data_IF_096061817163
#
_entry.id   IF_096061817163
#
_cell.length_a   1.000
_cell.length_b   1.000
_cell.length_c   1.000
_cell.angle_alpha   90.00
_cell.angle_beta   90.00
_cell.angle_gamma   90.00
#
_symmetry.space_group_name_H-M   'P 1'
#
loop_
_entity.id
_entity.type
_entity.pdbx_description
1 polymer ?
#
# COMPACT_ATOMS: atom_id res chain seq x y z
N UNK A 1 21.29 35.12 7.91
CA UNK A 1 19.81 34.60 7.64
C UNK A 1 18.63 35.32 7.66
N UNK A 2 17.80 35.93 7.00
CA UNK A 2 16.83 37.13 7.68
C UNK A 2 15.14 35.82 8.02
N UNK A 3 15.24 34.94 6.60
CA UNK A 3 13.88 33.85 7.03
C UNK A 3 14.45 32.88 5.90
N UNK A 4 14.37 31.15 6.67
CA UNK A 4 15.37 30.69 6.43
C UNK A 4 14.20 29.86 5.45
N UNK A 5 14.72 29.09 4.25
CA UNK A 5 13.60 28.46 3.62
C UNK A 5 13.15 27.00 4.13
N UNK A 6 12.00 26.89 3.52
CA UNK A 6 11.31 25.69 3.98
C UNK A 6 11.36 24.77 2.91
N UNK A 7 10.79 23.64 3.04
CA UNK A 7 10.21 22.25 2.27
C UNK A 7 9.19 23.31 1.09
N UNK A 8 8.41 24.41 1.27
CA UNK A 8 7.11 24.98 0.62
C UNK A 8 7.59 26.44 0.44
N UNK A 9 8.43 27.00 0.85
CA UNK A 9 8.76 28.58 1.30
C UNK A 9 10.53 28.91 0.83
N UNK A 10 10.68 29.60 -0.01
CA UNK A 10 11.49 30.63 -0.39
C UNK A 10 12.41 30.71 0.92
N UNK A 11 13.78 30.71 0.92
CA UNK A 11 14.50 31.58 2.18
C UNK A 11 14.71 33.37 1.93
N UNK A 12 15.29 33.84 2.63
CA UNK A 12 15.81 35.05 2.34
C UNK A 12 17.28 35.44 3.23
N UNK A 13 17.96 36.07 2.38
CA UNK A 13 19.39 36.13 3.29
C UNK A 13 19.51 37.97 3.18
N UNK A 14 20.70 38.21 4.08
CA UNK A 14 21.02 39.34 3.42
C UNK A 14 22.60 39.61 4.31
N UNK A 15 23.03 40.17 3.36
CA UNK A 15 24.76 40.28 4.21
C UNK A 15 25.01 41.31 4.27
N UNK A 16 25.34 41.82 5.56
CA UNK A 16 25.80 42.95 6.55
C UNK A 16 27.68 42.83 6.57
N UNK A 17 27.95 44.16 6.04
CA UNK A 17 29.30 43.98 5.82
C UNK A 17 29.90 44.50 7.27
N UNK A 18 30.92 43.44 7.57
CA UNK A 18 31.58 43.40 9.20
C UNK A 18 32.71 44.57 9.38
N UNK A 19 32.99 45.50 8.80
CA UNK A 19 33.47 46.65 9.12
C UNK A 19 32.77 48.16 8.75
N UNK A 20 31.97 47.97 8.04
CA UNK A 20 30.87 49.55 7.73
C UNK A 20 29.77 49.14 8.62
N UNK A 21 28.75 48.08 8.63
CA UNK A 21 28.16 47.83 8.79
C UNK A 21 26.70 47.64 7.76
N UNK A 22 26.78 48.17 6.72
CA UNK A 22 25.70 48.79 5.46
C UNK A 22 25.27 47.08 4.96
N UNK A 23 23.78 47.20 4.91
CA UNK A 23 23.87 45.47 4.30
C UNK A 23 23.51 45.85 2.98
N UNK A 24 23.87 44.67 2.04
CA UNK A 24 23.63 44.79 0.82
C UNK A 24 21.77 44.61 0.73
N UNK A 25 21.47 44.44 -0.71
CA UNK A 25 20.48 43.87 -1.07
C UNK A 25 19.59 42.49 -0.36
N UNK A 26 18.64 42.34 0.09
CA UNK A 26 17.93 41.02 0.45
C UNK A 26 17.75 40.20 -0.91
N UNK A 27 18.12 39.05 -0.89
CA UNK A 27 18.73 38.07 -1.70
C UNK A 27 17.66 36.65 -1.57
N UNK A 28 16.93 35.84 -2.14
CA UNK A 28 15.79 34.87 -2.24
C UNK A 28 16.70 33.46 -1.97
N UNK A 29 16.63 32.99 -0.54
CA UNK A 29 17.10 31.49 -1.17
C UNK A 29 16.13 30.73 -1.92
N UNK A 30 16.89 29.65 -2.67
CA UNK A 30 15.95 28.45 -3.39
C UNK A 30 15.21 27.53 -2.02
N UNK A 31 13.87 27.13 -2.38
CA UNK A 31 13.32 26.54 -1.21
C UNK A 31 14.09 25.11 -0.97
N UNK A 32 14.43 24.63 0.29
CA UNK A 32 14.92 23.45 0.90
C UNK A 32 13.79 22.58 1.27
N UNK A 33 13.76 21.76 0.45
CA UNK A 33 12.94 20.41 0.34
C UNK A 33 13.15 19.33 1.51
N UNK A 34 14.35 19.83 2.07
CA UNK A 34 14.71 18.84 3.49
C UNK A 34 14.30 19.77 4.74
N UNK A 35 13.93 20.50 4.59
CA UNK A 35 13.65 21.81 6.08
C UNK A 35 11.88 21.74 6.20
N UNK A 36 11.62 20.18 6.96
CA UNK A 36 10.04 20.47 7.16
C UNK A 36 10.01 20.57 8.63
N UNK A 37 9.10 21.46 8.59
CA UNK A 37 9.28 22.49 9.86
C UNK A 37 7.81 21.70 10.89
N UNK A 38 6.97 21.50 10.10
CA UNK A 38 5.87 21.12 10.86
C UNK A 38 5.40 19.54 10.28
N UNK A 39 6.24 18.66 11.57
CA UNK A 39 5.72 17.62 11.62
C UNK A 39 5.07 16.33 12.75
N UNK A 40 3.88 15.54 11.75
CA UNK A 40 3.05 14.89 12.72
C UNK A 40 3.67 13.47 12.62
N UNK A 41 3.54 12.82 13.56
CA UNK A 41 4.24 11.42 13.73
C UNK A 41 2.38 10.47 13.44
N UNK A 42 2.53 9.57 12.91
CA UNK A 42 1.58 8.29 12.56
C UNK A 42 2.75 7.50 12.81
N UNK A 43 1.53 6.64 13.60
CA UNK A 43 1.80 5.72 14.46
C UNK A 43 1.52 4.55 13.65
N UNK A 44 2.61 3.10 13.68
CA UNK A 44 2.23 2.01 13.36
C UNK A 44 0.67 1.73 12.58
N UNK A 45 0.80 1.06 11.85
CA UNK A 45 -0.74 -0.01 11.78
C UNK A 45 0.06 -1.64 11.57
N UNK A 46 0.16 -2.30 12.42
CA UNK A 46 0.21 -4.04 12.38
C UNK A 46 -0.49 -4.52 10.86
N UNK A 47 0.49 -5.27 10.18
CA UNK A 47 -0.29 -6.45 9.41
C UNK A 47 -1.13 -7.38 9.64
N UNK A 48 -1.85 -7.37 9.02
CA UNK A 48 -2.94 -8.87 9.34
C UNK A 48 -2.48 -9.69 8.51
N UNK A 49 -3.31 -11.33 8.65
CA UNK A 49 -3.06 -12.05 7.82
C UNK A 49 -3.56 -11.74 6.10
N UNK A 50 -4.48 -10.80 6.04
CA UNK A 50 -4.83 -10.49 4.86
C UNK A 50 -5.02 -9.09 4.24
N UNK A 51 -4.38 -7.94 5.07
CA UNK A 51 -4.33 -6.60 4.90
C UNK A 51 -2.90 -6.53 5.52
N UNK A 52 -2.41 -5.35 4.66
CA UNK A 52 -0.80 -5.04 4.94
C UNK A 52 -0.94 -4.26 5.95
N UNK A 53 -0.09 -3.54 6.80
CA UNK A 53 0.39 -2.83 7.35
C UNK A 53 1.02 -1.27 6.74
N UNK A 54 1.07 -0.64 7.61
CA UNK A 54 2.43 0.58 7.71
C UNK A 54 3.31 0.51 8.64
N UNK A 55 4.28 1.37 8.45
CA UNK A 55 5.41 1.60 9.46
C UNK A 55 5.34 2.90 10.12
N UNK A 56 4.90 2.90 11.46
CA UNK A 56 5.42 4.58 12.29
C UNK A 56 6.17 5.17 11.15
N UNK A 57 5.90 6.37 10.85
CA UNK A 57 6.59 7.26 9.64
C UNK A 57 5.88 9.17 10.33
N UNK A 58 6.41 10.11 9.49
CA UNK A 58 6.01 11.39 10.23
C UNK A 58 5.31 11.50 9.12
N UNK A 59 4.65 12.91 8.64
CA UNK A 59 3.66 13.49 7.66
C UNK A 59 4.18 15.28 7.90
N UNK A 60 4.91 15.54 7.13
CA UNK A 60 4.56 16.68 7.36
C UNK A 60 3.58 17.36 6.46
N UNK A 61 2.88 18.26 7.64
CA UNK A 61 1.41 19.08 7.09
C UNK A 61 1.67 19.99 6.42
N UNK A 62 2.83 20.74 6.43
CA UNK A 62 3.17 21.85 4.67
C UNK A 62 2.89 21.06 3.48
N UNK A 63 3.91 20.35 3.46
CA UNK A 63 4.14 19.71 1.75
C UNK A 63 3.16 17.92 1.78
N UNK A 64 3.00 17.45 3.04
CA UNK A 64 2.18 16.07 3.08
C UNK A 64 3.18 15.08 2.37
N UNK A 65 4.73 15.13 2.73
CA UNK A 65 6.12 14.23 2.40
C UNK A 65 5.50 13.48 3.60
N UNK A 66 6.24 12.15 3.49
CA UNK A 66 6.16 10.96 4.50
C UNK A 66 7.78 11.14 4.46
N UNK A 67 7.50 10.71 6.43
CA UNK A 67 9.33 10.97 6.84
C UNK A 67 9.30 10.26 6.88
N UNK A 68 10.77 9.41 7.57
CA UNK A 68 11.19 8.72 8.57
C UNK A 68 12.46 9.64 9.40
N UNK A 69 12.47 9.42 10.63
CA UNK A 69 13.63 10.04 11.44
C UNK A 69 14.97 9.19 11.08
N UNK A 70 16.08 9.85 11.12
CA UNK A 70 17.29 9.51 10.51
C UNK A 70 18.09 10.19 11.64
N UNK A 71 18.36 9.78 12.50
CA UNK A 71 19.26 10.61 13.68
C UNK A 71 18.25 11.87 14.16
N UNK A 72 18.82 13.24 13.92
CA UNK A 72 18.27 14.11 14.24
C UNK A 72 17.34 14.53 12.93
N UNK A 73 17.43 14.62 11.47
CA UNK A 73 16.75 14.73 10.20
C UNK A 73 15.82 13.79 10.17
N UNK A 74 14.61 14.80 9.14
CA UNK A 74 13.58 13.79 8.59
C UNK A 74 14.36 13.66 7.18
N UNK A 75 13.75 12.24 6.47
CA UNK A 75 13.98 11.51 5.00
C UNK A 75 13.00 11.36 4.97
N UNK A 76 12.53 11.92 3.42
CA UNK A 76 11.32 11.31 2.58
C UNK A 76 11.07 10.02 2.21
N UNK A 77 10.54 9.17 2.56
CA UNK A 77 10.56 8.07 1.93
C UNK A 77 8.87 7.96 1.10
N UNK A 78 9.36 6.72 0.34
CA UNK A 78 7.79 6.42 -0.42
C UNK A 78 6.72 5.54 0.23
N UNK A 79 5.61 5.34 -0.14
CA UNK A 79 4.75 4.62 0.57
C UNK A 79 4.95 2.96 0.47
N UNK A 80 5.66 2.67 -0.63
CA UNK A 80 6.35 1.31 -0.76
C UNK A 80 7.41 0.93 0.46
N UNK A 81 7.75 1.38 0.47
CA UNK A 81 9.30 1.57 2.06
C UNK A 81 8.19 1.63 2.81
N UNK A 82 7.15 2.29 3.34
CA UNK A 82 6.30 2.29 4.74
C UNK A 82 5.64 1.00 5.10
N UNK A 83 5.12 0.14 3.72
CA UNK A 83 4.05 -1.15 3.39
C UNK A 83 4.68 -1.81 4.41
N UNK A 84 4.06 -2.77 5.61
CA UNK A 84 4.60 -3.82 5.81
C UNK A 84 3.63 -5.37 5.53
N UNK A 85 3.77 -5.71 4.66
CA UNK A 85 3.63 -6.62 4.01
C UNK A 85 2.29 -7.62 4.79
N UNK A 86 1.07 -7.96 4.40
CA UNK A 86 0.46 -9.37 5.12
C UNK A 86 1.21 -10.43 5.64
N UNK A 87 0.72 -10.85 6.68
CA UNK A 87 1.39 -11.68 7.31
C UNK A 87 1.38 -13.67 6.38
N UNK A 88 0.21 -13.21 5.56
CA UNK A 88 -0.60 -14.83 5.30
C UNK A 88 -0.79 -15.37 6.06
N UNK A 89 -1.85 -16.38 5.92
CA UNK A 89 -2.30 -17.78 6.81
C UNK A 89 -0.91 -18.61 7.36
N UNK A 90 -0.83 -18.93 8.61
CA UNK A 90 -0.42 -19.86 9.34
C UNK A 90 -1.05 -20.97 10.06
N UNK A 91 -1.54 -21.81 9.15
CA UNK A 91 -2.66 -23.07 9.08
C UNK A 91 -2.08 -24.72 10.44
N UNK A 92 -2.63 -24.21 11.48
CA UNK A 92 -2.52 -25.26 12.05
C UNK A 92 -3.88 -26.28 12.36
N UNK A 93 -4.15 -27.69 12.22
CA UNK A 93 -5.22 -28.41 11.84
C UNK A 93 -6.37 -27.63 11.91
N UNK A 94 -6.05 -27.24 10.44
CA UNK A 94 -6.44 -26.32 9.65
C UNK A 94 -7.63 -25.34 10.18
N UNK A 95 -6.99 -24.19 11.08
CA UNK A 95 -7.37 -23.50 11.69
C UNK A 95 -6.12 -22.31 11.20
N UNK A 96 -5.93 -20.84 11.19
CA UNK A 96 -4.94 -20.17 11.00
C UNK A 96 -4.73 -19.50 12.38
N UNK A 97 -3.99 -19.38 12.99
CA UNK A 97 -3.16 -19.31 14.39
C UNK A 97 -3.53 -17.54 14.67
N UNK A 98 -2.87 -17.23 13.89
CA UNK A 98 -3.22 -15.41 14.23
C UNK A 98 -4.83 -14.83 13.68
N UNK A 99 -5.84 -15.72 13.16
CA UNK A 99 -6.70 -14.62 12.93
C UNK A 99 -8.03 -16.22 12.58
N UNK A 100 -7.91 -17.01 13.27
CA UNK A 100 -8.91 -18.15 13.46
C UNK A 100 -9.41 -19.22 11.89
N UNK A 101 -9.08 -18.30 11.08
CA UNK A 101 -9.45 -18.89 9.42
C UNK A 101 -9.52 -19.75 9.40
N UNK A 102 -10.36 -20.25 8.51
CA UNK A 102 -10.45 -21.98 7.99
C UNK A 102 -9.22 -22.38 7.15
N UNK A 103 -8.72 -23.29 6.78
CA UNK A 103 -8.01 -23.78 5.75
C UNK A 103 -9.02 -23.77 4.22
N UNK A 104 -8.72 -22.99 3.24
CA UNK A 104 -9.83 -23.19 2.04
C UNK A 104 -9.30 -24.91 1.59
N UNK A 105 -10.37 -25.94 1.46
CA UNK A 105 -10.45 -27.08 0.93
C UNK A 105 -10.45 -27.67 2.33
N UNK A 106 -10.29 -27.89 3.98
CA UNK A 106 -11.16 -28.99 4.26
C UNK A 106 -12.57 -28.98 4.37
N UNK A 107 -13.33 -28.37 3.88
CA UNK A 107 -14.75 -28.73 3.68
C UNK A 107 -15.23 -29.83 3.10
N UNK A 108 -14.18 -31.62 3.27
CA UNK A 108 -14.37 -32.36 2.30
C UNK A 108 -16.04 -32.72 3.38
N UNK A 109 -17.10 -33.26 3.36
CA UNK A 109 -18.35 -33.97 3.68
C UNK A 109 -17.44 -35.25 4.47
N UNK A 110 -17.61 -35.28 5.30
CA UNK A 110 -17.52 -36.44 6.30
C UNK A 110 -18.08 -37.52 5.54
N UNK A 111 -17.99 -38.04 4.68
CA UNK A 111 -18.85 -39.48 4.02
C UNK A 111 -18.98 -40.23 5.55
N UNK A 112 -20.03 -40.03 6.28
CA UNK A 112 -20.87 -41.12 7.60
C UNK A 112 -21.01 -41.88 6.53
N UNK A 113 -20.55 -43.04 5.51
CA UNK A 113 -21.22 -44.06 5.18
C UNK A 113 -21.53 -44.97 5.66
N UNK A 114 -22.98 -45.07 6.39
CA UNK A 114 -23.67 -45.85 6.79
C UNK A 114 -24.83 -45.84 5.58
N UNK A 115 -24.42 -47.21 5.22
CA UNK A 115 -25.36 -47.50 3.73
C UNK A 115 -26.92 -47.29 4.18
N UNK A 116 -27.18 -46.81 2.57
CA UNK A 116 -28.15 -47.30 2.20
C UNK A 116 -28.05 -47.46 0.02
N UNK A 117 -28.34 -48.70 -0.11
CA UNK A 117 -28.02 -48.99 -1.47
C UNK A 117 -29.43 -48.29 -2.16
N UNK A 118 -29.30 -47.52 -3.20
CA UNK A 118 -30.37 -47.21 -3.99
C UNK A 118 -29.51 -46.79 -5.04
N UNK A 119 -29.81 -47.83 -6.75
CA UNK A 119 -28.86 -47.64 -7.88
C UNK A 119 -30.09 -46.50 -8.71
N UNK A 120 -29.62 -45.29 -9.01
CA UNK A 120 -29.96 -44.72 -10.00
C UNK A 120 -29.61 -44.29 -11.36
N UNK A 121 -29.65 -45.38 -12.45
CA UNK A 121 -29.14 -45.58 -13.34
C UNK A 121 -29.53 -44.74 -14.13
N UNK A 122 -28.37 -44.25 -14.87
CA UNK A 122 -28.67 -43.28 -16.17
C UNK A 122 -29.28 -42.29 -16.18
N UNK A 123 -28.45 -40.86 -15.95
CA UNK A 123 -28.39 -39.66 -16.93
C UNK A 123 -27.54 -39.05 -17.81
N UNK A 124 -27.96 -39.60 -19.08
CA UNK A 124 -26.91 -38.93 -20.26
C UNK A 124 -26.92 -37.38 -20.00
N UNK A 125 -25.30 -37.04 -19.64
CA UNK A 125 -24.77 -35.87 -20.37
C UNK A 125 -25.15 -35.18 -21.90
N UNK A 126 -26.28 -34.42 -22.08
CA UNK A 126 -26.01 -33.91 -23.57
C UNK A 126 -26.37 -32.83 -23.31
N UNK A 127 -24.99 -31.80 -23.07
CA UNK A 127 -24.50 -30.56 -23.77
C UNK A 127 -23.12 -30.61 -23.34
N UNK A 128 -22.36 -30.18 -24.66
CA UNK A 128 -22.02 -28.94 -24.96
C UNK A 128 -21.74 -28.96 -26.65
N UNK A 129 -23.04 -28.64 -27.15
CA UNK A 129 -22.35 -28.02 -28.24
C UNK A 129 -23.31 -26.45 -28.73
N UNK A 130 -23.31 -25.87 -27.37
CA UNK A 130 -24.19 -24.73 -27.77
C UNK A 130 -22.96 -23.04 -27.57
N UNK A 131 -21.63 -24.19 -27.37
CA UNK A 131 -20.35 -22.77 -26.96
C UNK A 131 -19.56 -22.36 -28.12
N UNK A 132 -19.45 -23.39 -28.96
CA UNK A 132 -18.88 -23.21 -30.57
C UNK A 132 -19.19 -22.09 -31.27
N UNK A 133 -20.72 -22.47 -31.24
CA UNK A 133 -21.51 -21.51 -32.38
C UNK A 133 -20.95 -20.27 -32.06
N UNK A 134 -21.36 -19.65 -30.76
CA UNK A 134 -20.89 -18.10 -30.08
C UNK A 134 -19.34 -17.76 -30.52
N UNK A 135 -18.73 -18.48 -30.36
CA UNK A 135 -17.10 -18.22 -30.80
C UNK A 135 -16.86 -17.69 -31.89
N UNK A 136 -17.33 -18.31 -33.14
CA UNK A 136 -17.49 -18.17 -34.83
C UNK A 136 -18.27 -16.71 -34.93
N UNK A 137 -19.59 -16.62 -34.21
CA UNK A 137 -20.01 -15.44 -34.42
C UNK A 137 -19.28 -13.97 -34.04
N UNK A 138 -18.28 -14.15 -33.06
CA UNK A 138 -17.67 -12.79 -32.70
C UNK A 138 -16.62 -12.68 -33.35
N UNK A 139 -15.81 -13.76 -33.98
CA UNK A 139 -14.47 -13.20 -35.14
C UNK A 139 -15.35 -13.26 -36.50
N UNK A 140 -16.77 -13.33 -37.12
CA UNK A 140 -16.76 -12.50 -38.08
C UNK A 140 -17.19 -11.16 -38.40
N UNK A 141 -17.55 -10.74 -37.22
CA UNK A 141 -17.77 -9.28 -37.34
C UNK A 141 -16.21 -8.10 -37.06
N UNK A 142 -15.25 -8.81 -36.87
CA UNK A 142 -14.13 -7.85 -36.69
C UNK A 142 -13.15 -8.03 -38.18
N UNK A 143 -13.87 -8.05 -39.21
CA UNK A 143 -13.24 -8.39 -40.32
C UNK A 143 -14.02 -7.60 -41.51
N UNK A 144 -15.26 -6.56 -41.22
CA UNK A 144 -15.76 -5.83 -42.80
C UNK A 144 -15.44 -4.17 -41.70
#
# INVERSE_FOLDING_TARGET
TIKEATCIEKGLEKEVCSKCGKTNAEEETPIDETNHKHVKEVNEKAATCTESGEKAHYVCSDCNAKLVKNGDEYVTVTDEELVIKATGHDYENGVCKNCNAKEPGQDKPVDNKKGCKSDISSVVILLPLLAVAVILFIRKKKFN
#
